data_IF_922931156788
#
_entry.id   IF_922931156788
#
_cell.length_a   1.000
_cell.length_b   1.000
_cell.length_c   1.000
_cell.angle_alpha   90.00
_cell.angle_beta   90.00
_cell.angle_gamma   90.00
#
_symmetry.space_group_name_H-M   'P 1'
#
loop_
_entity.id
_entity.type
_entity.pdbx_description
1 polymer ?
#
# COMPACT_ATOMS: atom_id res chain seq x y z
N UNK A 1 -24.35 -0.63 -34.64
CA UNK A 1 -23.77 1.22 -35.41
C UNK A 1 -23.73 2.08 -34.17
N UNK A 2 -24.43 1.74 -33.02
CA UNK A 2 -24.11 2.39 -31.93
C UNK A 2 -22.75 1.97 -31.17
N UNK A 3 -22.37 0.91 -31.22
CA UNK A 3 -20.71 0.08 -30.61
C UNK A 3 -20.06 1.13 -31.69
N UNK A 4 -19.95 1.25 -32.88
CA UNK A 4 -19.40 1.89 -33.90
C UNK A 4 -18.63 3.33 -33.76
N UNK A 5 -19.86 3.95 -33.48
CA UNK A 5 -19.79 5.27 -33.28
C UNK A 5 -19.32 5.58 -31.71
N UNK A 6 -19.52 4.79 -30.85
CA UNK A 6 -18.87 4.74 -29.34
C UNK A 6 -17.35 4.41 -29.87
N UNK A 7 -16.64 3.33 -30.80
CA UNK A 7 -15.07 3.25 -30.64
C UNK A 7 -14.46 4.48 -31.42
N UNK A 8 -15.10 5.14 -32.27
CA UNK A 8 -14.33 6.49 -32.69
C UNK A 8 -14.73 7.83 -31.86
N UNK A 9 -15.63 7.64 -30.99
CA UNK A 9 -16.09 8.90 -29.67
C UNK A 9 -15.73 7.96 -28.58
N UNK A 10 -14.53 8.32 -28.15
CA UNK A 10 -13.89 8.04 -26.38
C UNK A 10 -14.58 9.22 -25.82
N UNK A 11 -15.67 9.02 -25.38
CA UNK A 11 -15.83 10.08 -23.94
C UNK A 11 -15.50 9.97 -22.82
N UNK A 12 -14.69 10.31 -21.85
CA UNK A 12 -14.54 9.86 -20.76
C UNK A 12 -14.86 10.60 -19.80
N UNK A 13 -15.97 10.73 -19.62
CA UNK A 13 -17.16 11.09 -18.09
C UNK A 13 -18.71 10.89 -18.63
N UNK A 14 -19.34 9.95 -19.76
CA UNK A 14 -21.05 9.98 -19.93
C UNK A 14 -21.20 8.95 -20.87
N UNK A 15 -22.32 8.02 -20.17
CA UNK A 15 -22.67 7.57 -21.89
C UNK A 15 -23.26 8.82 -22.80
N UNK A 16 -23.15 8.50 -23.80
CA UNK A 16 -23.86 8.99 -25.19
C UNK A 16 -25.59 8.44 -25.20
N UNK A 17 -26.13 8.88 -24.88
CA UNK A 17 -27.70 8.79 -25.31
C UNK A 17 -28.02 8.10 -26.28
N UNK A 18 -29.16 7.31 -26.81
CA UNK A 18 -29.23 6.84 -27.89
C UNK A 18 -29.69 7.89 -29.26
N UNK A 19 -30.33 8.66 -28.42
CA UNK A 19 -30.96 10.19 -29.25
C UNK A 19 -29.53 10.79 -29.82
N UNK A 20 -28.94 11.15 -28.87
CA UNK A 20 -27.41 12.24 -29.53
C UNK A 20 -26.92 10.78 -30.60
N UNK A 21 -26.48 9.58 -30.06
CA UNK A 21 -25.70 9.11 -31.21
C UNK A 21 -26.80 8.91 -32.45
N UNK A 22 -27.75 8.97 -32.55
CA UNK A 22 -29.09 8.81 -33.97
C UNK A 22 -28.78 9.96 -34.61
N UNK A 23 -28.64 11.23 -33.62
CA UNK A 23 -27.97 12.72 -34.31
C UNK A 23 -27.36 12.73 -35.29
N UNK A 24 -25.83 11.74 -34.38
CA UNK A 24 -24.84 12.30 -34.75
C UNK A 24 -24.54 10.87 -36.24
N UNK A 25 -25.31 10.17 -35.92
CA UNK A 25 -25.37 9.21 -37.23
C UNK A 25 -26.00 10.00 -38.54
N UNK A 26 -26.76 10.43 -38.19
CA UNK A 26 -27.37 11.17 -39.43
C UNK A 26 -26.91 12.17 -39.87
N UNK A 27 -25.80 13.17 -39.23
CA UNK A 27 -25.12 14.57 -39.37
C UNK A 27 -23.95 13.89 -40.19
N UNK A 28 -23.19 12.76 -39.95
CA UNK A 28 -22.28 11.75 -40.50
C UNK A 28 -22.72 11.65 -42.04
N UNK A 29 -23.55 10.99 -42.12
CA UNK A 29 -24.34 10.34 -43.70
C UNK A 29 -24.61 11.95 -44.43
N UNK A 30 -25.41 12.97 -44.02
CA UNK A 30 -25.13 13.82 -44.75
C UNK A 30 -23.87 14.40 -45.21
N UNK A 31 -23.31 13.80 -44.97
CA UNK A 31 -21.78 15.02 -44.60
C UNK A 31 -21.86 16.47 -44.24
N UNK A 32 -22.09 16.82 -43.06
CA UNK A 32 -22.68 18.06 -43.08
C UNK A 32 -21.42 17.94 -42.21
N UNK A 33 -20.34 18.16 -42.06
CA UNK A 33 -18.90 18.63 -41.69
C UNK A 33 -18.59 19.71 -40.86
N UNK A 34 -19.72 20.77 -41.21
CA UNK A 34 -19.83 21.84 -40.39
C UNK A 34 -20.93 21.85 -39.23
N UNK A 35 -21.55 21.26 -39.48
CA UNK A 35 -21.94 21.10 -38.04
C UNK A 35 -21.64 19.90 -37.10
N UNK A 36 -20.91 18.97 -37.41
CA UNK A 36 -20.08 17.83 -37.01
C UNK A 36 -18.64 18.97 -36.33
N UNK A 37 -18.46 19.96 -36.88
CA UNK A 37 -17.44 20.65 -36.27
C UNK A 37 -18.29 21.87 -35.95
N UNK A 38 -19.46 22.36 -35.47
CA UNK A 38 -20.08 23.36 -35.05
C UNK A 38 -20.47 22.98 -33.53
N UNK A 39 -20.23 21.85 -33.02
CA UNK A 39 -21.15 21.35 -31.93
C UNK A 39 -19.88 21.88 -31.09
N UNK A 40 -19.16 22.71 -30.09
CA UNK A 40 -19.43 23.32 -29.11
C UNK A 40 -18.90 21.70 -28.50
N UNK A 41 -18.02 21.18 -28.60
CA UNK A 41 -17.37 20.30 -27.90
C UNK A 41 -16.47 20.35 -26.83
N UNK A 42 -16.31 21.82 -26.91
CA UNK A 42 -15.88 22.54 -25.55
C UNK A 42 -17.31 22.87 -25.12
N UNK A 43 -17.91 22.17 -23.90
CA UNK A 43 -19.24 22.17 -23.06
C UNK A 43 -18.60 24.01 -23.03
N UNK A 44 -19.57 24.85 -22.78
CA UNK A 44 -19.31 26.38 -22.63
C UNK A 44 -18.41 26.64 -21.66
N UNK A 45 -16.78 27.25 -21.97
CA UNK A 45 -15.86 27.17 -21.42
C UNK A 45 -16.26 27.99 -20.23
N UNK A 46 -16.61 27.47 -19.39
CA UNK A 46 -15.98 27.92 -17.95
C UNK A 46 -15.14 28.14 -17.34
N UNK A 47 -14.34 29.51 -17.04
CA UNK A 47 -12.75 29.74 -16.64
C UNK A 47 -12.87 29.00 -15.55
N UNK A 48 -11.89 28.52 -15.00
CA UNK A 48 -11.61 27.58 -14.35
C UNK A 48 -10.48 29.01 -13.03
N UNK A 49 -10.84 28.59 -12.13
CA UNK A 49 -10.12 29.38 -10.81
C UNK A 49 -8.93 30.08 -11.67
N UNK A 50 -7.73 29.56 -11.96
CA UNK A 50 -6.49 29.41 -12.73
C UNK A 50 -6.55 30.52 -13.61
N UNK A 51 -7.35 30.13 -14.47
CA UNK A 51 -8.27 31.21 -15.76
C UNK A 51 -7.88 32.95 -14.92
N UNK A 52 -8.57 32.98 -14.00
CA UNK A 52 -8.06 34.12 -13.19
C UNK A 52 -7.02 34.81 -12.53
N UNK A 53 -6.51 33.38 -12.25
CA UNK A 53 -5.44 33.58 -11.55
C UNK A 53 -3.87 32.34 -11.34
N UNK A 54 -3.90 32.68 -12.77
CA UNK A 54 -2.36 31.86 -13.42
C UNK A 54 -1.13 31.90 -12.52
N UNK A 55 -0.67 33.36 -12.07
CA UNK A 55 0.33 33.19 -10.71
C UNK A 55 0.07 31.88 -9.81
N UNK A 56 -0.79 31.96 -9.49
CA UNK A 56 -1.21 31.16 -8.24
C UNK A 56 -1.01 29.35 -8.98
N UNK A 57 -1.73 29.18 -10.16
CA UNK A 57 -1.24 27.47 -11.16
C UNK A 57 0.13 26.88 -10.95
N UNK A 58 0.83 28.40 -11.11
CA UNK A 58 2.45 28.03 -11.33
C UNK A 58 2.97 28.13 -9.93
N UNK A 59 2.53 29.05 -9.42
CA UNK A 59 2.96 28.68 -7.48
C UNK A 59 2.43 27.04 -6.99
N UNK A 60 1.74 26.84 -7.32
CA UNK A 60 1.21 25.77 -6.93
C UNK A 60 1.55 24.51 -7.25
N UNK A 61 2.10 24.42 -8.92
CA UNK A 61 2.51 23.34 -9.29
C UNK A 61 4.23 23.35 -8.75
N UNK A 62 5.12 24.79 -8.49
CA UNK A 62 6.26 24.49 -8.12
C UNK A 62 6.01 23.94 -6.84
N UNK A 63 5.44 24.41 -5.74
CA UNK A 63 5.30 23.76 -4.45
C UNK A 63 4.61 22.34 -4.32
N UNK A 64 3.96 21.70 -5.28
CA UNK A 64 3.57 20.53 -5.44
C UNK A 64 4.81 19.51 -5.53
N UNK A 65 5.09 20.11 -7.02
CA UNK A 65 6.65 19.09 -7.27
C UNK A 65 7.86 19.27 -6.33
N UNK A 66 8.00 20.18 -5.54
CA UNK A 66 9.10 20.42 -4.22
C UNK A 66 8.62 19.12 -3.33
N UNK A 67 7.38 19.68 -2.91
CA UNK A 67 6.72 18.76 -1.34
C UNK A 67 6.96 17.27 -2.09
N UNK A 68 6.39 16.60 -3.18
CA UNK A 68 6.76 15.30 -4.14
C UNK A 68 8.00 14.43 -4.06
N UNK A 69 9.11 15.78 -4.19
CA UNK A 69 10.00 15.24 -4.75
C UNK A 69 11.41 14.95 -3.49
N UNK A 70 10.14 15.50 -1.76
CA UNK A 70 10.96 15.24 -0.65
C UNK A 70 11.00 14.35 -0.02
N UNK A 71 12.14 13.50 0.38
CA UNK A 71 12.65 12.17 0.93
C UNK A 71 11.40 11.51 1.66
N UNK A 72 10.33 12.74 2.69
CA UNK A 72 9.46 11.99 3.70
C UNK A 72 8.68 11.67 3.03
N UNK A 73 7.87 11.96 2.16
CA UNK A 73 6.84 11.49 1.69
C UNK A 73 6.00 12.39 2.22
N UNK A 74 5.61 13.49 2.78
CA UNK A 74 4.59 13.84 3.90
C UNK A 74 3.30 14.41 3.11
N UNK A 75 3.46 14.54 2.38
CA UNK A 75 2.91 15.53 1.10
C UNK A 75 1.32 15.24 1.13
N UNK A 76 0.38 16.04 2.14
CA UNK A 76 -1.12 15.80 2.05
C UNK A 76 -1.93 16.79 1.05
N UNK A 77 -3.04 16.41 -0.06
CA UNK A 77 -3.51 17.24 -0.43
C UNK A 77 -3.95 18.34 0.31
N UNK A 78 -4.17 18.51 1.76
CA UNK A 78 -4.72 19.20 2.61
C UNK A 78 -3.43 20.29 2.61
N UNK A 79 -2.30 20.08 2.52
CA UNK A 79 -0.88 21.04 2.65
C UNK A 79 -1.07 22.27 1.06
N UNK A 80 -1.39 21.38 -0.26
CA UNK A 80 -1.66 21.91 -1.27
C UNK A 80 -3.14 23.18 -1.07
N UNK A 81 -4.26 22.10 -0.65
CA UNK A 81 -5.26 23.82 -0.36
C UNK A 81 -5.31 24.78 0.14
N UNK A 82 -4.24 24.34 1.53
CA UNK A 82 -3.61 25.36 2.57
C UNK A 82 -2.92 26.71 1.81
N UNK A 83 -2.34 26.08 1.43
CA UNK A 83 -0.98 26.81 -0.08
C UNK A 83 -1.81 27.56 -0.93
N UNK A 84 -2.78 27.16 -1.80
CA UNK A 84 -3.52 27.93 -2.65
C UNK A 84 -4.42 29.52 -2.14
N UNK A 85 -5.15 28.39 -0.82
CA UNK A 85 -5.58 29.49 0.33
C UNK A 85 -5.00 30.67 0.62
N UNK A 86 -3.40 30.73 1.28
CA UNK A 86 -2.93 31.54 1.47
C UNK A 86 -2.24 32.55 0.42
N UNK A 87 -2.49 31.81 -0.62
CA UNK A 87 -1.61 32.81 -2.21
C UNK A 87 -2.66 33.61 -2.78
N UNK A 88 -4.06 33.04 -2.47
CA UNK A 88 -4.96 33.69 -3.09
C UNK A 88 -5.07 34.76 -1.84
N UNK A 89 -5.26 34.79 -0.93
CA UNK A 89 -5.33 36.40 0.12
C UNK A 89 -4.31 36.92 -0.21
N UNK A 90 -2.62 36.64 -0.33
CA UNK A 90 -1.79 37.41 -0.84
C UNK A 90 -1.76 38.35 -2.25
N UNK A 91 -2.00 37.66 -2.87
CA UNK A 91 -2.57 37.94 -4.66
C UNK A 91 -3.81 39.27 -4.52
N UNK A 92 -4.85 38.78 -3.84
CA UNK A 92 -6.07 39.46 -4.04
C UNK A 92 -6.17 40.87 -3.02
N UNK A 93 -5.29 40.55 -1.68
CA UNK A 93 -4.85 41.85 -0.67
C UNK A 93 -6.03 42.04 0.29
N UNK A 94 -6.78 40.60 0.38
CA UNK A 94 -7.74 40.46 1.32
C UNK A 94 -7.63 39.49 2.20
N UNK A 95 -8.38 39.60 3.50
CA UNK A 95 -8.27 39.45 4.94
C UNK A 95 -9.07 38.24 5.02
N UNK A 96 -8.28 37.68 5.33
CA UNK A 96 -8.98 35.93 5.73
C UNK A 96 -10.39 36.00 6.52
N UNK A 97 -11.46 35.99 6.63
CA UNK A 97 -12.34 35.68 7.47
C UNK A 97 -12.17 34.28 8.65
N UNK A 98 -12.10 34.46 9.50
CA UNK A 98 -11.69 33.25 10.84
C UNK A 98 -13.05 32.05 10.52
N UNK A 99 -12.89 31.64 10.50
CA UNK A 99 -13.98 30.00 10.47
C UNK A 99 -14.26 30.00 8.36
N UNK A 100 -14.00 30.68 7.64
CA UNK A 100 -14.06 30.85 6.44
C UNK A 100 -13.43 29.42 5.59
N UNK A 101 -14.46 29.08 4.60
CA UNK A 101 -13.56 27.47 3.96
C UNK A 101 -12.75 27.75 2.95
N UNK A 102 -11.44 26.94 2.71
CA UNK A 102 -10.83 26.79 1.69
C UNK A 102 -11.03 27.38 0.66
N UNK A 103 -10.43 28.10 -0.43
CA UNK A 103 -10.70 28.63 -1.37
C UNK A 103 -10.84 27.86 -2.60
N UNK A 104 -10.36 26.76 -2.19
CA UNK A 104 -10.20 25.43 -3.10
C UNK A 104 -10.28 24.64 -2.70
N UNK A 105 -11.09 23.36 -2.77
CA UNK A 105 -11.79 22.54 -1.68
C UNK A 105 -10.83 20.94 -2.34
N UNK A 106 -10.68 20.67 -1.20
CA UNK A 106 -9.80 19.04 -1.26
C UNK A 106 -9.94 18.50 -3.10
N UNK A 107 -11.51 17.85 -3.32
CA UNK A 107 -11.42 17.46 -4.31
C UNK A 107 -11.44 18.08 -5.57
N UNK A 108 -11.07 19.47 -5.75
CA UNK A 108 -10.95 20.49 -6.71
C UNK A 108 -9.23 20.29 -7.01
N UNK A 109 -8.66 20.58 -5.82
CA UNK A 109 -7.31 19.73 -5.60
C UNK A 109 -6.65 18.85 -6.26
N UNK A 110 -7.25 17.76 -5.84
CA UNK A 110 -7.45 16.69 -6.07
C UNK A 110 -7.10 16.64 -8.20
N UNK A 111 -8.35 17.08 -8.60
CA UNK A 111 -8.50 17.47 -9.87
C UNK A 111 -7.37 18.01 -10.71
N UNK A 112 -6.81 18.82 -9.74
CA UNK A 112 -5.75 20.17 -10.03
C UNK A 112 -4.48 18.55 -10.91
N UNK A 113 -3.68 18.36 -9.44
CA UNK A 113 -2.70 17.28 -9.50
C UNK A 113 -2.80 16.41 -10.85
N UNK A 114 -4.33 15.76 -10.57
CA UNK A 114 -3.79 14.75 -12.01
C UNK A 114 -4.00 15.66 -13.39
N UNK A 115 -4.36 16.60 -13.43
CA UNK A 115 -4.56 17.82 -14.46
C UNK A 115 -2.98 18.08 -14.67
N UNK A 116 -1.57 18.50 -14.03
CA UNK A 116 -0.65 18.97 -13.96
C UNK A 116 -0.11 17.70 -13.84
N UNK A 117 -0.43 16.24 -14.38
CA UNK A 117 0.13 14.95 -14.57
C UNK A 117 0.82 14.13 -13.08
N UNK A 118 0.20 14.23 -12.04
CA UNK A 118 0.39 13.72 -10.91
C UNK A 118 -0.23 12.57 -10.68
N UNK A 119 -0.11 11.48 -10.15
CA UNK A 119 -0.36 10.12 -10.38
C UNK A 119 -0.22 9.67 -8.54
N UNK A 120 -1.36 9.28 -8.10
CA UNK A 120 -1.23 8.25 -7.06
C UNK A 120 -1.04 7.06 -6.83
N UNK A 121 0.32 6.79 -6.81
CA UNK A 121 0.55 4.76 -6.79
C UNK A 121 1.32 4.51 -5.30
N UNK A 122 2.01 3.49 -5.48
CA UNK A 122 2.57 2.90 -4.65
C UNK A 122 4.21 2.91 -5.16
N UNK A 123 4.31 2.81 -3.77
CA UNK A 123 6.40 3.15 -4.12
C UNK A 123 6.71 1.75 -3.66
N UNK A 124 6.65 1.28 -4.80
CA UNK A 124 6.82 -0.09 -5.07
C UNK A 124 8.82 0.19 -5.77
N UNK A 125 9.47 1.32 -5.90
CA UNK A 125 10.95 0.79 -6.09
C UNK A 125 11.46 0.81 -4.71
N UNK A 126 12.11 -0.80 -4.87
CA UNK A 126 12.88 -1.10 -3.81
C UNK A 126 14.03 -1.75 -4.18
N UNK A 127 15.28 -0.73 -4.31
CA UNK A 127 16.69 -1.26 -4.84
C UNK A 127 17.07 -2.25 -4.41
N UNK A 128 16.56 -2.88 -3.13
CA UNK A 128 16.88 -4.34 -3.00
C UNK A 128 17.26 -5.14 -4.07
N UNK A 129 18.43 -5.06 -4.50
CA UNK A 129 18.88 -6.19 -6.04
C UNK A 129 18.43 -7.29 -5.08
N UNK A 130 17.02 -8.35 -5.48
CA UNK A 130 16.23 -9.66 -5.20
C UNK A 130 17.73 -10.81 -4.79
N UNK A 131 17.82 -10.75 -4.21
CA UNK A 131 18.83 -11.32 -2.82
C UNK A 131 18.72 -12.83 -3.19
N UNK A 132 17.37 -13.15 -2.89
CA UNK A 132 16.13 -13.98 -3.30
C UNK A 132 16.63 -14.65 -4.19
N UNK A 133 17.05 -14.64 -5.48
CA UNK A 133 17.35 -15.44 -6.89
C UNK A 133 18.71 -15.72 -7.08
N UNK A 134 19.26 -14.70 -6.10
CA UNK A 134 20.98 -15.57 -6.40
C UNK A 134 20.95 -16.79 -6.29
N UNK A 135 21.92 -17.75 -7.17
CA UNK A 135 21.55 -18.76 -7.63
C UNK A 135 22.30 -19.39 -6.77
N UNK A 136 23.23 -19.33 -5.67
CA UNK A 136 23.57 -20.02 -4.25
C UNK A 136 22.48 -19.98 -3.41
N UNK A 137 21.45 -18.78 -3.14
CA UNK A 137 20.49 -18.92 -2.89
C UNK A 137 19.46 -19.69 -3.13
N UNK A 138 19.78 -19.78 -4.35
CA UNK A 138 18.40 -20.94 -4.96
C UNK A 138 18.85 -22.11 -4.74
N UNK A 139 19.62 -22.47 -4.85
CA UNK A 139 20.38 -23.66 -4.56
C UNK A 139 20.48 -24.24 -3.15
N UNK A 140 20.65 -23.66 -2.07
CA UNK A 140 20.56 -23.59 -0.86
C UNK A 140 18.98 -24.05 -0.37
N UNK A 141 18.05 -23.08 -1.02
CA UNK A 141 16.85 -23.81 -0.72
C UNK A 141 16.25 -24.50 -1.28
N UNK A 142 16.55 -25.16 -2.63
CA UNK A 142 16.49 -26.50 -2.71
C UNK A 142 16.77 -27.65 -1.72
N UNK A 143 18.23 -27.63 -1.87
CA UNK A 143 18.30 -28.11 -0.72
C UNK A 143 17.80 -28.36 0.58
N UNK A 144 17.27 -27.18 1.48
CA UNK A 144 16.71 -27.41 2.15
C UNK A 144 15.36 -28.28 2.07
N UNK A 145 14.84 -27.54 1.22
CA UNK A 145 13.26 -27.74 0.69
C UNK A 145 13.44 -29.81 0.51
N UNK A 146 14.48 -30.26 -0.39
CA UNK A 146 14.71 -31.16 -0.07
C UNK A 146 14.92 -32.22 0.86
N UNK A 147 15.57 -31.58 2.17
CA UNK A 147 15.67 -32.26 3.14
C UNK A 147 14.42 -32.36 4.52
N UNK A 148 13.72 -31.30 4.06
CA UNK A 148 11.98 -31.52 4.80
C UNK A 148 11.65 -32.84 4.06
N UNK A 149 11.86 -33.10 2.66
CA UNK A 149 11.10 -34.17 2.04
C UNK A 149 10.98 -35.48 2.68
N UNK A 150 12.62 -35.57 2.45
CA UNK A 150 13.18 -37.06 2.66
C UNK A 150 12.91 -37.08 4.53
N UNK A 151 12.26 -36.58 5.02
CA UNK A 151 12.26 -36.27 6.18
C UNK A 151 10.43 -36.32 6.90
N UNK A 152 9.83 -36.40 5.38
CA UNK A 152 8.49 -36.65 5.90
C UNK A 152 8.03 -37.14 6.53
N UNK A 153 7.76 -38.54 7.08
CA UNK A 153 7.51 -39.33 8.04
C UNK A 153 8.14 -39.36 9.08
N UNK A 154 9.47 -37.99 9.80
CA UNK A 154 9.38 -37.59 10.82
C UNK A 154 8.42 -36.37 11.80
N UNK A 155 7.68 -35.61 10.47
CA UNK A 155 6.90 -34.74 11.09
C UNK A 155 5.25 -35.03 11.30
N UNK A 156 4.93 -34.27 11.82
CA UNK A 156 3.53 -34.57 12.09
C UNK A 156 2.65 -33.97 10.65
N UNK A 157 1.27 -34.70 10.27
CA UNK A 157 0.98 -34.11 8.97
C UNK A 157 -0.01 -32.70 9.42
N UNK A 158 0.09 -31.47 8.74
CA UNK A 158 -0.87 -30.80 8.82
C UNK A 158 -1.46 -30.36 7.47
N UNK A 159 -2.94 -30.62 8.00
CA UNK A 159 -3.74 -30.68 6.83
C UNK A 159 -4.79 -29.35 6.91
N UNK A 160 -4.83 -28.71 5.84
CA UNK A 160 -6.24 -27.52 6.08
C UNK A 160 -7.25 -27.83 7.38
N UNK A 161 -7.40 -27.41 7.91
CA UNK A 161 -8.47 -26.88 8.59
C UNK A 161 -8.54 -28.71 9.73
N UNK A 162 -7.67 -29.44 9.94
CA UNK A 162 -7.76 -30.28 10.88
C UNK A 162 -6.45 -30.11 11.81
N UNK A 163 -6.65 -30.75 13.23
CA UNK A 163 -5.55 -31.17 14.06
C UNK A 163 -4.21 -31.49 13.49
N UNK A 164 -2.81 -30.82 13.82
CA UNK A 164 -1.75 -31.85 13.07
C UNK A 164 -1.68 -33.28 14.26
N UNK A 165 -1.25 -34.52 13.12
CA UNK A 165 -1.38 -35.50 13.92
C UNK A 165 -0.19 -36.12 12.85
N UNK A 166 0.59 -36.89 13.88
CA UNK A 166 1.14 -38.15 13.93
C UNK A 166 0.68 -39.36 12.85
N UNK A 167 2.13 -39.15 12.05
CA UNK A 167 2.02 -40.27 11.00
C UNK A 167 2.50 -41.28 11.65
N UNK A 168 1.70 -42.11 12.20
CA UNK A 168 2.21 -43.79 12.44
C UNK A 168 1.58 -45.05 11.82
N UNK A 169 3.03 -45.92 11.80
CA UNK A 169 4.13 -45.84 12.65
C UNK A 169 5.00 -45.34 11.97
N UNK A 170 5.93 -44.00 12.65
CA UNK A 170 6.99 -43.55 12.10
C UNK A 170 8.12 -44.85 12.08
N UNK A 171 9.26 -44.91 10.99
CA UNK A 171 9.66 -45.19 11.02
C UNK A 171 11.38 -45.20 11.40
N UNK A 172 11.21 -43.53 11.43
CA UNK A 172 12.44 -42.00 12.23
C UNK A 172 11.83 -41.89 13.28
N UNK A 173 12.73 -41.43 14.08
CA UNK A 173 12.36 -40.24 15.49
C UNK A 173 11.55 -39.56 15.02
N UNK A 174 11.01 -39.10 15.72
CA UNK A 174 9.71 -37.63 16.16
C UNK A 174 10.39 -36.58 15.63
N UNK A 175 10.36 -35.45 14.90
CA UNK A 175 11.03 -34.77 15.19
C UNK A 175 9.72 -33.44 15.19
N UNK A 176 9.88 -32.28 15.75
CA UNK A 176 9.38 -31.07 16.03
C UNK A 176 9.62 -29.89 14.98
N UNK A 177 8.70 -29.23 14.52
CA UNK A 177 8.54 -27.97 13.98
C UNK A 177 8.95 -26.79 14.84
N UNK A 178 9.55 -25.62 14.84
CA UNK A 178 9.53 -24.50 15.85
C UNK A 178 10.32 -23.82 14.72
N UNK A 179 9.26 -22.49 14.61
CA UNK A 179 9.23 -21.69 13.55
C UNK A 179 9.95 -20.31 14.24
N UNK A 180 10.67 -19.84 14.18
CA UNK A 180 10.27 -18.46 14.52
C UNK A 180 11.23 -17.52 13.86
N UNK A 181 10.19 -16.53 13.87
CA UNK A 181 10.56 -14.94 12.86
C UNK A 181 10.36 -13.73 14.07
N UNK A 182 10.95 -13.05 13.46
CA UNK A 182 11.38 -11.78 13.50
C UNK A 182 11.06 -10.47 13.07
N UNK A 183 10.06 -9.66 12.98
CA UNK A 183 9.53 -8.74 12.37
C UNK A 183 9.85 -6.93 13.21
N UNK A 184 10.60 -6.30 12.05
CA UNK A 184 10.94 -4.57 13.06
C UNK A 184 9.64 -3.89 12.27
N UNK A 185 8.70 -3.42 13.15
CA UNK A 185 8.18 -2.40 12.82
C UNK A 185 8.64 -0.99 13.55
N UNK A 186 8.88 0.43 12.56
CA UNK A 186 8.82 1.71 12.82
C UNK A 186 7.92 2.82 13.17
N UNK A 187 8.21 3.29 13.84
CA UNK A 187 7.24 4.03 14.17
C UNK A 187 7.47 5.37 13.31
N UNK A 188 6.70 6.14 12.68
CA UNK A 188 6.83 6.90 10.76
C UNK A 188 6.75 6.13 9.92
N UNK A 189 6.71 4.99 9.76
CA UNK A 189 6.43 4.60 8.48
C UNK A 189 5.65 5.17 7.81
N UNK A 190 6.41 5.43 6.93
CA UNK A 190 6.43 6.45 5.59
C UNK A 190 5.30 5.46 4.45
N UNK A 191 3.68 6.46 4.12
CA UNK A 191 2.97 5.97 3.67
C UNK A 191 3.16 5.52 2.50
N UNK A 192 2.71 4.08 2.08
CA UNK A 192 3.20 2.85 1.45
C UNK A 192 2.66 4.01 -0.32
N UNK A 193 1.58 4.68 -0.41
CA UNK A 193 1.26 5.67 -1.22
C UNK A 193 1.48 7.07 -1.20
N UNK A 194 1.64 7.51 -2.15
CA UNK A 194 1.97 9.22 -2.51
C UNK A 194 1.70 9.34 -4.09
N UNK A 195 1.65 10.93 -3.95
CA UNK A 195 1.78 11.45 -5.16
C UNK A 195 3.11 11.42 -6.13
N UNK A 196 3.26 11.31 -7.40
CA UNK A 196 4.57 11.53 -7.85
C UNK A 196 3.98 12.03 -9.49
N UNK A 197 5.18 12.99 -9.86
CA UNK A 197 5.42 13.43 -11.03
C UNK A 197 6.28 12.88 -11.66
N UNK A 198 5.49 12.85 -13.27
CA UNK A 198 6.61 11.42 -14.14
C UNK A 198 6.88 10.02 -13.52
N UNK A 199 7.82 9.65 -14.05
CA UNK A 199 7.95 8.04 -13.88
C UNK A 199 9.89 7.89 -12.55
N UNK A 200 9.89 8.93 -12.61
CA UNK A 200 11.05 9.15 -11.50
C UNK A 200 11.02 9.52 -10.01
N UNK A 201 10.76 8.79 -9.52
CA UNK A 201 10.51 8.21 -8.10
C UNK A 201 11.65 8.45 -7.29
N UNK A 202 11.76 9.41 -6.75
CA UNK A 202 13.34 9.54 -5.83
C UNK A 202 13.29 8.19 -4.52
N UNK A 203 14.15 7.78 -4.24
CA UNK A 203 14.37 7.02 -3.63
C UNK A 203 14.29 7.48 -2.20
N UNK A 204 13.60 6.66 -1.06
CA UNK A 204 13.63 7.02 0.14
C UNK A 204 14.98 6.64 1.13
N UNK A 205 15.22 7.13 2.39
CA UNK A 205 15.26 6.51 3.45
C UNK A 205 14.73 5.73 3.62
N UNK A 206 15.17 4.67 4.59
CA UNK A 206 14.32 4.33 5.56
C UNK A 206 13.77 4.96 6.89
N UNK A 207 13.00 4.86 7.59
CA UNK A 207 11.94 5.71 8.02
C UNK A 207 12.51 6.20 9.05
N UNK A 208 12.62 7.15 9.72
CA UNK A 208 13.38 8.32 10.96
C UNK A 208 12.18 8.07 12.40
N UNK A 209 12.51 6.77 12.84
CA UNK A 209 11.81 6.69 14.21
C UNK A 209 12.03 5.68 14.60
N UNK A 210 11.95 5.09 15.95
CA UNK A 210 11.79 4.24 16.77
C UNK A 210 11.66 2.98 16.38
N UNK A 211 12.37 1.75 16.18
CA UNK A 211 12.17 0.78 15.85
C UNK A 211 11.81 -0.44 16.81
N UNK A 212 10.60 -1.19 16.89
CA UNK A 212 10.21 -2.07 17.56
C UNK A 212 10.40 -3.64 17.40
N UNK A 213 11.28 -4.39 17.77
CA UNK A 213 11.52 -5.63 17.64
C UNK A 213 10.54 -6.94 18.13
N UNK A 214 9.87 -7.40 17.38
CA UNK A 214 8.87 -7.85 17.90
C UNK A 214 9.58 -9.62 17.20
N UNK A 215 9.31 -10.83 17.98
CA UNK A 215 10.12 -11.81 17.95
C UNK A 215 9.61 -12.85 18.91
N UNK A 216 9.19 -13.55 18.05
CA UNK A 216 8.00 -15.33 18.36
C UNK A 216 8.25 -15.99 17.46
N UNK A 217 7.91 -17.59 18.75
CA UNK A 217 8.34 -18.70 18.27
C UNK A 217 6.95 -19.50 17.50
N UNK A 218 6.82 -20.00 16.73
CA UNK A 218 5.46 -20.33 15.77
C UNK A 218 4.93 -22.16 16.20
N UNK A 219 4.57 -22.67 17.24
CA UNK A 219 5.12 -24.09 17.40
C UNK A 219 3.48 -24.74 16.98
N UNK A 220 3.43 -25.27 15.97
CA UNK A 220 2.48 -26.43 15.66
C UNK A 220 2.20 -27.92 16.12
N UNK A 221 1.58 -28.21 17.32
CA UNK A 221 1.53 -29.77 17.74
C UNK A 221 0.52 -30.55 18.37
N UNK A 222 0.32 -31.57 18.18
CA UNK A 222 -1.10 -32.29 18.29
C UNK A 222 -1.52 -31.75 19.70
N UNK A 223 -0.84 -31.65 21.06
CA UNK A 223 -1.10 -31.41 22.18
C UNK A 223 -1.21 -29.49 22.68
N UNK A 224 -1.11 -28.84 21.89
CA UNK A 224 -1.19 -27.44 21.74
C UNK A 224 -0.38 -26.52 20.86
N UNK A 225 -0.37 -25.28 21.16
CA UNK A 225 0.18 -24.49 20.38
C UNK A 225 1.73 -23.91 21.05
N UNK A 226 1.86 -24.66 22.56
CA UNK A 226 2.99 -24.79 23.12
C UNK A 226 3.35 -25.33 23.94
N UNK A 227 4.27 -25.80 24.17
CA UNK A 227 4.75 -26.37 25.20
C UNK A 227 4.35 -26.14 26.41
N UNK A 228 3.58 -26.84 27.45
CA UNK A 228 3.50 -27.05 28.49
C UNK A 228 4.26 -28.00 29.18
N UNK A 229 4.82 -27.72 30.27
CA UNK A 229 5.85 -28.65 31.12
C UNK A 229 4.49 -29.57 32.50
N UNK A 230 4.39 -30.27 32.53
CA UNK A 230 3.56 -31.13 33.65
C UNK A 230 3.98 -30.07 34.67
N UNK A 231 3.41 -30.23 35.88
CA UNK A 231 3.76 -30.13 36.81
C UNK A 231 5.08 -30.22 37.75
N UNK A 232 5.09 -32.00 37.59
CA UNK A 232 5.91 -32.91 37.64
C UNK A 232 7.94 -32.77 36.81
N UNK A 233 7.53 -32.35 35.55
CA UNK A 233 8.84 -31.83 34.68
C UNK A 233 9.04 -30.27 34.70
N UNK A 234 8.15 -29.65 35.46
CA UNK A 234 8.42 -27.81 36.26
C UNK A 234 8.96 -27.90 37.18
N UNK A 235 8.95 -29.50 38.30
CA UNK A 235 9.74 -29.15 39.69
C UNK A 235 11.01 -30.04 38.93
N UNK A 236 11.62 -30.69 38.17
CA UNK A 236 12.71 -31.44 37.62
C UNK A 236 13.50 -30.09 36.91
N UNK A 237 12.37 -29.04 35.99
CA UNK A 237 13.65 -28.34 35.60
C UNK A 237 13.65 -27.31 36.77
N UNK A 238 13.25 -26.84 38.01
CA UNK A 238 13.25 -25.59 38.77
C UNK A 238 14.83 -26.61 39.54
N UNK A 239 15.10 -27.42 39.89
CA UNK A 239 15.50 -28.46 40.68
C UNK A 239 17.00 -28.37 39.81
N UNK A 240 16.96 -28.37 38.37
CA UNK A 240 18.15 -27.95 37.28
C UNK A 240 18.52 -26.94 37.37
N UNK A 241 17.41 -25.83 37.10
CA UNK A 241 17.55 -24.23 36.57
C UNK A 241 16.77 -23.62 37.64
N UNK A 242 17.36 -23.40 38.66
CA UNK A 242 16.45 -22.56 39.92
C UNK A 242 16.17 -21.19 40.05
N UNK A 243 16.95 -20.49 38.73
CA UNK A 243 16.75 -18.80 38.73
C UNK A 243 15.12 -19.17 37.45
N UNK A 244 14.54 -20.15 37.28
CA UNK A 244 13.41 -19.78 36.78
C UNK A 244 12.11 -19.55 37.71
N UNK A 245 12.54 -19.22 38.73
CA UNK A 245 11.30 -19.49 39.96
C UNK A 245 11.12 -17.60 39.95
N UNK A 246 11.21 -16.75 39.16
CA UNK A 246 11.53 -15.36 39.35
C UNK A 246 10.78 -14.34 38.44
N UNK A 247 10.35 -15.10 37.36
CA UNK A 247 9.95 -14.21 35.94
C UNK A 247 8.76 -14.76 35.62
N UNK A 248 8.22 -15.77 35.97
CA UNK A 248 7.09 -16.01 35.35
C UNK A 248 5.93 -16.42 36.16
N UNK A 249 6.06 -16.81 37.63
CA UNK A 249 5.36 -16.85 38.68
C UNK A 249 3.93 -16.34 38.47
N UNK A 250 3.82 -15.14 38.31
CA UNK A 250 2.82 -14.58 37.97
C UNK A 250 1.43 -14.30 36.95
N UNK A 251 2.18 -15.71 35.76
CA UNK A 251 1.30 -16.39 34.69
C UNK A 251 0.90 -17.50 34.99
N UNK A 252 -0.32 -17.99 34.34
CA UNK A 252 -0.93 -19.04 34.82
C UNK A 252 -0.34 -20.31 33.74
N UNK A 253 0.44 -19.70 32.52
CA UNK A 253 1.03 -20.42 31.66
C UNK A 253 2.52 -19.85 32.08
N UNK A 254 3.09 -22.20 32.00
CA UNK A 254 4.01 -22.29 32.36
C UNK A 254 4.39 -22.97 31.17
N UNK A 255 5.52 -21.80 30.74
CA UNK A 255 6.26 -22.42 29.28
C UNK A 255 7.41 -23.49 29.51
N UNK A 256 7.89 -24.48 28.27
CA UNK A 256 8.89 -24.97 28.02
C UNK A 256 9.76 -23.75 27.30
N UNK A 257 10.97 -23.61 27.32
CA UNK A 257 11.42 -22.90 26.39
C UNK A 257 12.71 -24.00 26.12
#
# INVERSE_FOLDING_TARGET
>A
MVAFIQSIFPCPSGAMTAQTAHKWAEVFISNDLDEFDCENRGGKYTPDFYDFFPEIEDAAKEYTLERCSEKSASFAIMDLAKFIDEQFYEVTNQIKEPGSPLIRSLSACLLDLRRWGARFKNNSQRPYFEGHERNDVVTHRQQFINYFLDREDSYYTVTEGEKPMWRFPSQKPPCILIFHDESTFKSGEVCAKRWFFGDDAPFHSKGRGRSNMVSDFLVEHPTGPFFRLSEKEYEQALAKYPNLDGEFSASPLRFAL
#
